data_IF_155967886871
#
_entry.id   IF_155967886871
#
_cell.length_a   1.000
_cell.length_b   1.000
_cell.length_c   1.000
_cell.angle_alpha   90.00
_cell.angle_beta   90.00
_cell.angle_gamma   90.00
#
_symmetry.space_group_name_H-M   'P 1'
#
loop_
_entity.id
_entity.type
_entity.pdbx_description
1 polymer ?
#
# COMPACT_ATOMS: atom_id res chain seq x y z
N UNK A 1 -10.88 -14.70 9.32
CA UNK A 1 -10.92 -13.58 8.60
C UNK A 1 -8.87 -13.04 8.50
N UNK A 2 -8.25 -13.45 9.72
CA UNK A 2 -7.18 -13.48 10.18
C UNK A 2 -6.51 -14.32 8.65
N UNK A 3 -6.84 -15.45 7.97
CA UNK A 3 -6.27 -15.58 7.20
C UNK A 3 -6.48 -15.09 5.72
N UNK A 4 -6.88 -14.07 5.29
CA UNK A 4 -7.10 -12.87 4.47
C UNK A 4 -5.78 -12.39 4.60
N UNK A 5 -5.72 -11.60 6.01
CA UNK A 5 -4.33 -10.97 6.02
C UNK A 5 -2.86 -11.58 6.07
N UNK A 6 -3.29 -13.02 6.52
CA UNK A 6 -2.25 -13.63 6.44
C UNK A 6 -1.73 -14.58 4.69
N UNK A 7 -2.38 -14.23 3.99
CA UNK A 7 -2.86 -14.56 2.22
C UNK A 7 -1.75 -13.10 1.71
N UNK A 8 -2.39 -12.21 2.29
CA UNK A 8 -1.79 -10.75 2.12
C UNK A 8 -0.32 -10.55 2.07
N UNK A 9 -0.10 -11.36 3.46
CA UNK A 9 1.07 -11.20 4.25
C UNK A 9 2.41 -11.85 3.52
N UNK A 10 1.86 -13.27 2.88
CA UNK A 10 2.85 -14.35 2.25
C UNK A 10 2.71 -13.98 1.02
N UNK A 11 1.44 -13.20 0.43
CA UNK A 11 1.25 -13.41 -1.30
C UNK A 11 0.72 -14.21 -1.80
N UNK A 12 0.09 -14.71 -0.95
CA UNK A 12 -1.17 -15.98 -1.56
C UNK A 12 -1.87 -15.56 -2.30
N UNK A 13 -2.15 -15.50 -3.72
CA UNK A 13 -2.59 -14.71 -4.32
C UNK A 13 -4.09 -15.03 -4.49
N UNK A 14 -4.11 -16.64 -4.97
CA UNK A 14 -5.19 -17.70 -4.79
C UNK A 14 -6.20 -17.63 -4.00
N UNK A 15 -5.45 -17.70 -2.69
CA UNK A 15 -6.40 -17.59 -1.03
C UNK A 15 -6.85 -15.98 -0.78
N UNK A 16 -6.21 -14.96 -1.22
CA UNK A 16 -6.87 -13.55 -1.64
C UNK A 16 -8.21 -13.61 -2.27
N UNK A 17 -7.77 -13.88 -3.35
CA UNK A 17 -8.80 -14.45 -4.48
C UNK A 17 -9.87 -14.80 -4.20
N UNK A 18 -10.05 -16.09 -3.74
CA UNK A 18 -10.74 -17.00 -3.57
C UNK A 18 -11.67 -16.08 -2.67
N UNK A 19 -10.97 -15.34 -1.41
CA UNK A 19 -12.16 -14.33 0.19
C UNK A 19 -12.93 -13.39 -1.02
N UNK A 20 -12.47 -12.73 -1.98
CA UNK A 20 -12.45 -11.46 -2.71
C UNK A 20 -14.05 -12.24 -3.67
N UNK A 21 -13.85 -13.13 -4.09
CA UNK A 21 -14.51 -13.89 -4.91
C UNK A 21 -16.03 -14.41 -4.50
N UNK A 22 -15.41 -14.81 -3.24
CA UNK A 22 -16.62 -15.10 -1.99
C UNK A 22 -17.01 -13.62 -1.70
N UNK A 23 -17.15 -12.49 -2.42
CA UNK A 23 -17.75 -11.49 -1.53
C UNK A 23 -17.28 -11.21 -0.44
N UNK A 24 -16.02 -11.68 0.15
CA UNK A 24 -15.70 -10.54 1.02
C UNK A 24 -15.01 -9.57 0.91
N UNK A 25 -14.84 -8.55 1.39
CA UNK A 25 -15.05 -7.20 1.53
C UNK A 25 -13.53 -6.66 1.07
N UNK A 26 -12.75 -6.42 -0.16
CA UNK A 26 -11.51 -6.01 -0.56
C UNK A 26 -10.48 -5.08 0.53
N UNK A 27 -11.21 -4.34 0.90
CA UNK A 27 -10.85 -3.00 2.02
C UNK A 27 -11.35 -3.60 3.45
N UNK A 28 -11.65 -4.71 3.18
CA UNK A 28 -11.57 -4.88 4.87
C UNK A 28 -10.44 -4.40 5.61
N UNK A 29 -10.73 -3.61 6.95
CA UNK A 29 -9.88 -3.35 8.09
C UNK A 29 -9.62 -4.23 9.46
N UNK A 30 -8.15 -4.93 8.89
CA UNK A 30 -8.29 -5.47 10.32
C UNK A 30 -8.06 -4.51 11.75
N UNK A 31 -7.64 -5.60 12.91
CA UNK A 31 -7.88 -4.63 14.25
C UNK A 31 -6.87 -3.59 14.35
N UNK A 32 -5.62 -3.51 13.11
CA UNK A 32 -5.02 -2.20 13.28
C UNK A 32 -4.96 -1.19 12.40
N UNK A 33 -6.06 -1.51 11.66
CA UNK A 33 -7.06 -0.98 10.41
C UNK A 33 -6.41 -1.30 9.10
N UNK A 34 -5.37 -2.08 9.14
CA UNK A 34 -4.71 -2.40 7.58
C UNK A 34 -5.67 -3.13 6.96
N UNK A 35 -5.84 -2.51 5.53
CA UNK A 35 -5.90 -3.05 4.72
C UNK A 35 -4.99 -4.60 4.02
N UNK A 36 -5.82 -5.41 3.24
CA UNK A 36 -5.13 -6.34 2.32
C UNK A 36 -3.90 -6.04 1.80
N UNK A 37 -3.65 -4.73 0.99
CA UNK A 37 -3.42 -3.62 0.41
C UNK A 37 -1.75 -3.43 0.81
N UNK A 38 -2.17 -2.96 1.97
CA UNK A 38 -1.35 -1.96 3.42
C UNK A 38 -0.20 -3.31 4.04
N UNK A 39 -0.68 -4.64 4.35
CA UNK A 39 -0.01 -5.86 4.17
C UNK A 39 0.64 -6.50 3.35
N UNK A 40 0.26 -6.21 2.46
CA UNK A 40 1.13 -6.82 1.09
C UNK A 40 1.80 -5.84 0.66
N UNK A 41 1.79 -4.65 0.96
CA UNK A 41 2.79 -3.47 0.55
C UNK A 41 4.14 -3.56 1.66
N UNK A 42 3.53 -3.39 2.64
CA UNK A 42 4.46 -3.94 3.72
C UNK A 42 5.14 -4.80 4.00
N UNK A 43 5.16 -5.77 3.44
CA UNK A 43 5.69 -7.14 3.39
C UNK A 43 6.87 -7.34 1.84
N UNK A 44 6.63 -6.43 1.02
CA UNK A 44 7.27 -7.03 -0.12
C UNK A 44 6.23 -7.40 -1.15
N UNK A 45 5.32 -8.01 -0.82
CA UNK A 45 4.10 -8.82 -1.99
C UNK A 45 3.88 -7.90 -2.74
N UNK A 46 4.88 -8.03 -4.32
CA UNK A 46 4.49 -7.07 -5.56
C UNK A 46 3.23 -8.03 -6.15
N UNK A 47 2.99 -8.79 -6.46
CA UNK A 47 2.30 -9.64 -7.13
C UNK A 47 1.10 -9.42 -6.39
N UNK A 48 1.02 -9.60 -5.33
CA UNK A 48 -0.28 -9.36 -4.44
C UNK A 48 -0.90 -8.32 -4.40
N UNK A 49 0.09 -7.09 -4.31
CA UNK A 49 -0.35 -5.77 -4.39
C UNK A 49 -0.90 -5.52 -5.73
N UNK A 50 -0.44 -6.17 -6.85
CA UNK A 50 -0.45 -6.11 -8.32
C UNK A 50 -2.41 -6.44 -8.46
N UNK A 51 -2.48 -7.61 -7.93
CA UNK A 51 -3.23 -8.29 -7.79
C UNK A 51 -4.63 -7.49 -7.29
N UNK A 52 -4.32 -7.27 -6.04
CA UNK A 52 -5.62 -6.59 -5.09
C UNK A 52 -6.10 -4.89 -5.44
N UNK A 53 -5.19 -4.36 -6.42
CA UNK A 53 -5.11 -3.03 -7.11
C UNK A 53 -5.79 -3.35 -8.83
N UNK A 54 -5.49 -4.31 -9.01
CA UNK A 54 -6.21 -4.62 -10.39
C UNK A 54 -7.77 -5.29 -9.93
N UNK A 55 -8.18 -5.98 -8.58
CA UNK A 55 -9.66 -5.71 -8.50
C UNK A 55 -10.22 -4.40 -7.69
N UNK A 56 -9.47 -3.44 -7.80
CA UNK A 56 -10.16 -2.37 -6.96
C UNK A 56 -10.27 -2.13 -5.83
N UNK A 57 -9.33 -2.51 -4.87
CA UNK A 57 -8.66 -1.82 -3.35
C UNK A 57 -8.00 -0.62 -3.25
N UNK A 58 -8.48 0.00 -2.33
CA UNK A 58 -8.21 1.27 -2.09
C UNK A 58 -7.38 1.66 -1.64
N UNK A 59 -6.46 2.20 -2.54
CA UNK A 59 -4.89 2.53 -1.96
C UNK A 59 -4.30 3.65 -1.26
N UNK A 60 -5.75 4.51 -1.36
CA UNK A 60 -5.48 6.12 -0.26
C UNK A 60 -6.07 5.81 0.88
N UNK A 61 -7.09 4.65 1.66
CA UNK A 61 -7.01 3.85 2.76
C UNK A 61 -6.07 4.59 3.62
N UNK A 62 -6.05 4.71 4.73
CA UNK A 62 -5.42 4.81 5.97
C UNK A 62 -5.47 4.14 7.13
N UNK A 63 -4.58 3.53 7.43
CA UNK A 63 -4.43 2.91 9.03
C UNK A 63 -4.71 3.35 10.20
N UNK A 64 -4.68 2.91 11.08
CA UNK A 64 -4.69 3.81 12.66
C UNK A 64 -3.83 5.35 13.15
N UNK A 65 -2.62 5.42 12.19
CA UNK A 65 -1.60 6.03 11.97
C UNK A 65 -1.61 7.19 11.16
N UNK A 66 -2.88 6.68 10.18
CA UNK A 66 -2.85 7.58 9.26
C UNK A 66 -1.89 7.37 8.30
N UNK A 67 -1.32 6.10 7.83
CA UNK A 67 -0.40 5.70 6.84
C UNK A 67 -1.55 4.87 5.88
N UNK A 68 -1.04 4.98 4.47
CA UNK A 68 -1.35 4.31 3.37
C UNK A 68 -0.40 3.49 2.61
N UNK A 69 -0.98 3.20 2.08
CA UNK A 69 -0.21 1.60 1.27
C UNK A 69 1.08 2.06 1.05
N UNK A 70 1.46 3.16 -0.04
CA UNK A 70 2.57 3.60 -0.32
C UNK A 70 3.43 3.94 0.62
N UNK A 71 2.80 4.97 2.09
CA UNK A 71 3.99 4.80 2.93
C UNK A 71 4.32 3.65 3.86
N UNK A 72 3.35 2.80 3.54
CA UNK A 72 4.49 1.39 3.90
C UNK A 72 5.14 0.52 3.41
N UNK A 73 5.28 0.59 1.70
CA UNK A 73 6.39 0.42 0.55
C UNK A 73 7.40 1.52 1.05
N UNK A 74 7.34 2.28 1.47
CA UNK A 74 8.39 3.77 1.56
C UNK A 74 9.02 2.98 3.29
N UNK A 75 8.94 2.99 3.99
CA UNK A 75 9.64 2.31 5.66
C UNK A 75 10.12 1.32 4.69
N UNK A 76 9.72 0.48 4.11
CA UNK A 76 10.05 -0.64 3.91
C UNK A 76 11.44 -0.60 2.68
N UNK A 77 11.34 0.47 1.88
CA UNK A 77 12.43 0.71 0.57
C UNK A 77 11.45 -0.48 -0.52
N UNK A 78 10.45 -0.76 -1.10
CA UNK A 78 9.88 -1.89 -1.81
C UNK A 78 9.28 -1.12 -3.02
N UNK A 79 10.62 -0.52 -3.63
CA UNK A 79 10.42 0.94 -4.73
C UNK A 79 9.50 0.17 -6.24
N UNK A 80 9.29 -0.78 -5.73
CA UNK A 80 8.65 -1.48 -7.12
C UNK A 80 7.26 -1.24 -6.89
N UNK A 81 6.53 -1.85 -5.59
CA UNK A 81 5.91 -1.85 -4.82
C UNK A 81 5.12 -0.38 -5.18
N UNK A 82 6.39 0.44 -4.50
CA UNK A 82 5.98 2.33 -4.57
C UNK A 82 5.63 2.39 -6.43
N UNK A 83 5.94 2.22 -7.32
CA UNK A 83 5.90 2.77 -8.58
C UNK A 83 4.49 1.96 -8.86
N UNK A 84 3.56 1.06 -8.55
CA UNK A 84 2.34 0.85 -8.77
C UNK A 84 1.51 1.58 -7.95
N UNK A 85 1.51 1.54 -6.77
CA UNK A 85 0.84 2.91 -5.97
C UNK A 85 0.68 3.78 -6.19
N UNK A 86 2.21 4.95 -6.93
CA UNK A 86 1.94 5.83 -6.90
C UNK A 86 1.37 6.22 -8.51
N UNK A 87 1.28 5.40 -9.13
CA UNK A 87 0.10 5.37 -10.11
C UNK A 87 -1.71 5.79 -9.89
N UNK A 88 -1.47 5.56 -8.61
CA UNK A 88 -3.05 5.57 -8.15
C UNK A 88 -3.73 7.32 -7.48
N UNK A 89 -4.81 7.44 -7.66
CA UNK A 89 -4.96 9.19 -7.64
C UNK A 89 -5.24 9.09 -6.38
N UNK A 90 -4.46 9.16 -5.27
CA UNK A 90 -4.60 9.83 -4.25
C UNK A 90 -4.49 11.04 -3.58
N UNK A 91 -5.36 12.16 -2.96
CA UNK A 91 -4.75 13.37 -2.91
C UNK A 91 -3.52 13.52 -2.88
N UNK A 92 -2.84 14.44 -2.92
CA UNK A 92 -1.42 15.02 -3.24
C UNK A 92 -1.51 15.74 -1.30
N UNK A 93 -2.39 15.96 -1.09
CA UNK A 93 -1.90 16.39 0.08
C UNK A 93 -2.55 15.84 1.88
N UNK A 94 -2.86 14.21 1.39
CA UNK A 94 -3.57 13.70 2.25
C UNK A 94 -2.21 13.43 3.22
N UNK A 95 -2.65 13.51 4.68
CA UNK A 95 -1.30 13.25 5.59
C UNK A 95 -1.73 12.34 6.43
N UNK A 96 -0.41 11.78 6.77
CA UNK A 96 -0.79 10.79 8.17
C UNK A 96 -1.21 11.77 8.99
N UNK A 97 -1.56 10.89 10.21
CA UNK A 97 -2.14 11.35 11.68
C UNK A 97 -0.35 12.61 11.96
N UNK A 98 0.47 12.53 11.90
CA UNK A 98 1.60 13.22 11.95
C UNK A 98 1.69 14.34 11.35
N UNK A 99 0.92 14.62 10.61
CA UNK A 99 0.60 15.96 9.35
C UNK A 99 1.59 15.97 8.50
N UNK A 100 2.17 14.17 8.26
CA UNK A 100 3.31 14.06 7.30
C UNK A 100 2.42 13.75 5.65
N UNK A 101 2.57 14.59 4.72
CA UNK A 101 2.41 14.12 3.27
C UNK A 101 3.50 12.92 2.94
N UNK A 102 3.26 12.34 1.86
CA UNK A 102 4.12 11.09 1.08
C UNK A 102 5.79 11.88 1.52
N UNK A 103 5.79 13.33 0.98
CA UNK A 103 7.12 13.82 0.81
C UNK A 103 7.99 13.93 2.06
N UNK A 104 6.96 14.79 2.81
CA UNK A 104 7.54 14.80 3.84
C UNK A 104 7.51 13.50 4.91
N UNK A 105 6.99 12.40 4.48
CA UNK A 105 7.34 11.01 5.67
C UNK A 105 8.59 10.40 4.84
N UNK A 106 8.75 10.53 3.03
CA UNK A 106 9.90 10.05 3.00
C UNK A 106 11.34 11.26 3.63
N UNK A 107 11.20 12.62 3.56
CA UNK A 107 12.02 12.95 4.12
C UNK A 107 12.34 12.86 5.83
N UNK A 108 11.65 12.31 6.41
CA UNK A 108 11.54 11.84 7.45
C UNK A 108 12.13 10.22 7.93
N UNK A 109 11.75 9.51 7.09
CA UNK A 109 12.84 8.46 6.77
C UNK A 109 13.98 8.29 5.85
N UNK A 110 14.59 9.24 5.39
CA UNK A 110 16.12 9.61 4.46
C UNK A 110 15.63 9.04 3.62
N UNK A 111 14.57 8.77 2.54
CA UNK A 111 14.27 8.53 1.11
C UNK A 111 13.95 9.43 0.14
N UNK A 112 13.63 10.63 0.42
CA UNK A 112 13.66 12.11 -0.21
C UNK A 112 13.99 11.34 -1.65
N UNK A 113 15.52 11.14 -1.50
CA UNK A 113 16.31 11.46 -2.82
C UNK A 113 16.00 10.02 -4.16
N UNK A 114 15.38 9.21 -3.54
CA UNK A 114 14.96 7.95 -3.89
C UNK A 114 13.42 8.18 -4.47
N UNK A 115 12.68 8.47 -3.58
CA UNK A 115 11.46 9.01 -4.08
C UNK A 115 11.78 10.06 -5.12
N UNK A 116 12.16 11.03 -5.60
CA UNK A 116 12.14 12.18 -6.30
C UNK A 116 12.71 11.26 -7.54
N UNK A 117 13.72 10.54 -7.23
CA UNK A 117 14.40 9.58 -8.27
C UNK A 117 13.19 8.82 -9.24
N UNK A 118 12.29 8.61 -8.45
CA UNK A 118 11.43 7.34 -8.64
C UNK A 118 10.38 7.72 -9.87
N UNK A 119 9.71 9.06 -8.84
CA UNK A 119 8.78 10.24 -9.60
C UNK A 119 9.28 10.81 -11.02
N UNK A 120 10.63 11.44 -11.06
CA UNK A 120 11.23 11.69 -12.01
C UNK A 120 11.17 10.99 -13.19
N UNK A 121 11.71 9.24 -12.79
CA UNK A 121 11.33 8.13 -13.85
C UNK A 121 10.12 7.57 -14.56
N UNK A 122 8.78 8.07 -13.88
CA UNK A 122 7.84 7.81 -14.42
C UNK A 122 7.12 9.32 -15.22
N UNK A 123 7.84 10.40 -15.10
CA UNK A 123 7.10 11.70 -15.99
C UNK A 123 8.26 11.77 -17.56
N UNK A 124 9.02 10.35 -18.07
CA UNK A 124 9.96 10.48 -19.08
C UNK A 124 9.04 9.52 -19.90
#
# INVERSE_FOLDING_TARGET
>A
MNYFFAAARTGDIELLTHFIDAGFPIDQRNAQSYTALMVAAYNGQERATLSLLARGSNACLQDKRGNTAIMGALIKGEWSIMKHLYSQTCDAYLTNKSGMTLNEFALYWGQSERLQQMESSLQR
#
